data_IF_467826213503
#
_entry.id   IF_467826213503
#
_cell.length_a   1.000
_cell.length_b   1.000
_cell.length_c   1.000
_cell.angle_alpha   90.00
_cell.angle_beta   90.00
_cell.angle_gamma   90.00
#
_symmetry.space_group_name_H-M   'P 1'
#
loop_
_entity.id
_entity.type
_entity.pdbx_description
1 polymer ?
#
# COMPACT_ATOMS: atom_id res chain seq x y z
N UNK A 1 -2.61 -14.08 -12.56
CA UNK A 1 -3.31 -13.55 -12.20
C UNK A 1 -4.67 -13.24 -12.61
N UNK A 2 -5.14 -13.01 -11.15
CA UNK A 2 -6.47 -12.99 -11.17
C UNK A 2 -7.20 -11.85 -11.23
N UNK A 3 -8.09 -11.24 -11.95
CA UNK A 3 -8.30 -9.57 -12.10
C UNK A 3 -9.46 -9.33 -11.29
N UNK A 4 -9.54 -7.81 -10.83
CA UNK A 4 -10.81 -7.26 -9.93
C UNK A 4 -11.14 -8.55 -8.40
N UNK A 5 -10.22 -9.30 -8.08
CA UNK A 5 -10.88 -10.13 -7.13
C UNK A 5 -10.57 -9.96 -5.95
N UNK A 6 -9.86 -8.34 -5.52
CA UNK A 6 -9.28 -7.98 -4.08
C UNK A 6 -9.82 -6.75 -4.52
N UNK A 7 -10.70 -6.67 -2.91
CA UNK A 7 -10.73 -5.09 -2.30
C UNK A 7 -9.61 -4.15 -1.20
N UNK A 8 -9.01 -3.32 -1.63
CA UNK A 8 -7.90 -3.27 -0.74
C UNK A 8 -7.64 -1.24 -0.31
N UNK A 9 -7.45 -1.29 0.99
CA UNK A 9 -7.35 0.31 1.42
C UNK A 9 -6.50 -0.43 2.42
N UNK A 10 -5.62 1.11 2.43
CA UNK A 10 -4.66 1.38 3.66
C UNK A 10 -5.22 1.38 5.20
N UNK A 11 -4.62 0.32 5.89
CA UNK A 11 -5.08 -0.09 7.55
C UNK A 11 -4.29 0.90 8.59
N UNK A 12 -4.83 2.50 8.44
CA UNK A 12 -4.32 3.42 9.35
C UNK A 12 -5.68 3.94 10.55
N UNK A 13 -5.11 3.99 11.88
CA UNK A 13 -6.35 4.34 12.90
C UNK A 13 -6.73 6.03 12.55
N UNK A 14 -6.08 6.11 11.84
CA UNK A 14 -6.14 7.91 12.31
C UNK A 14 -6.98 8.30 10.49
N UNK A 15 -6.71 7.80 9.66
CA UNK A 15 -7.40 7.58 8.48
C UNK A 15 -8.36 7.08 7.72
N UNK A 16 -9.18 7.09 6.99
CA UNK A 16 -10.28 6.12 6.15
C UNK A 16 -9.70 6.61 4.69
N UNK A 17 -9.10 5.99 4.10
CA UNK A 17 -8.39 5.85 2.66
C UNK A 17 -9.41 5.20 2.01
N UNK A 18 -9.53 5.34 0.26
CA UNK A 18 -10.19 4.61 -0.36
C UNK A 18 -10.07 3.11 -0.15
N UNK A 19 -11.41 2.74 -0.50
CA UNK A 19 -11.18 1.15 -0.74
C UNK A 19 -10.97 0.86 -2.52
N UNK A 20 -10.34 0.23 -2.94
CA UNK A 20 -9.86 0.17 -4.45
C UNK A 20 -9.95 -1.23 -5.07
N UNK A 21 -10.47 -1.75 -5.84
CA UNK A 21 -10.40 -2.72 -6.49
C UNK A 21 -9.72 -3.20 -7.40
N UNK A 22 -8.54 -4.16 -7.31
CA UNK A 22 -7.58 -4.36 -7.96
C UNK A 22 -7.10 -6.25 -8.15
N UNK A 23 -6.26 -6.11 -9.15
CA UNK A 23 -6.10 -7.30 -9.44
C UNK A 23 -4.55 -8.47 -8.64
N UNK A 24 -5.00 -9.32 -8.50
CA UNK A 24 -3.93 -10.20 -7.72
C UNK A 24 -2.92 -10.88 -9.00
N UNK A 25 -1.57 -10.75 -8.91
CA UNK A 25 -0.66 -11.53 -9.18
C UNK A 25 0.38 -12.42 -8.17
N UNK A 26 0.18 -13.87 -8.01
CA UNK A 26 1.04 -14.57 -7.43
C UNK A 26 2.19 -14.70 -8.27
N UNK A 27 3.17 -14.16 -7.55
CA UNK A 27 5.19 -14.77 -7.94
C UNK A 27 5.70 -15.21 -6.98
N UNK A 28 6.46 -16.28 -7.43
CA UNK A 28 7.40 -16.72 -6.63
C UNK A 28 8.89 -16.43 -6.28
N UNK A 29 8.96 -15.14 -6.82
CA UNK A 29 10.23 -14.49 -6.90
C UNK A 29 10.09 -12.72 -5.62
N UNK A 30 9.01 -13.06 -5.36
CA UNK A 30 8.42 -12.25 -4.06
C UNK A 30 7.82 -12.46 -3.03
N UNK A 31 8.71 -12.30 -1.99
CA UNK A 31 8.03 -12.97 -0.32
C UNK A 31 7.14 -11.40 0.33
N UNK A 32 6.93 -10.85 -0.31
CA UNK A 32 6.38 -9.61 -0.10
C UNK A 32 5.27 -8.95 -0.68
N UNK A 33 4.04 -8.34 -0.34
CA UNK A 33 2.90 -7.46 -1.21
C UNK A 33 3.65 -6.75 -1.86
N UNK A 34 3.80 -6.54 -3.59
CA UNK A 34 3.93 -5.32 -4.10
C UNK A 34 2.99 -4.82 -4.34
N UNK A 35 3.05 -3.70 -4.75
CA UNK A 35 1.66 -2.45 -5.17
C UNK A 35 2.51 -1.36 -6.26
N UNK A 36 1.31 -1.68 -7.64
CA UNK A 36 1.97 -0.59 -8.59
C UNK A 36 2.11 0.73 -8.35
N UNK A 37 2.37 1.51 -8.33
CA UNK A 37 2.22 3.08 -9.02
C UNK A 37 0.92 3.25 -9.39
N UNK A 38 0.18 2.75 -9.92
CA UNK A 38 -1.54 3.12 -10.37
C UNK A 38 -2.23 2.83 -8.76
N UNK A 39 -2.05 1.37 -8.49
CA UNK A 39 -2.57 1.33 -6.97
C UNK A 39 -2.00 2.21 -5.98
N UNK A 40 -0.78 2.73 -6.20
CA UNK A 40 -0.60 4.15 -5.17
C UNK A 40 -1.20 5.18 -5.06
N UNK A 41 -1.38 5.70 -6.76
CA UNK A 41 -2.07 6.79 -6.93
C UNK A 41 -3.42 6.62 -6.52
N UNK A 42 -3.99 5.41 -6.40
CA UNK A 42 -5.65 5.28 -6.51
C UNK A 42 -5.71 5.40 -4.48
N UNK A 43 -4.81 4.70 -4.12
CA UNK A 43 -4.86 4.61 -2.67
C UNK A 43 -4.60 6.42 -2.13
N UNK A 44 -4.16 7.55 -2.80
CA UNK A 44 -3.80 8.81 -2.31
C UNK A 44 -2.68 8.54 -1.77
N UNK A 45 -1.75 7.12 -1.82
CA UNK A 45 -0.66 7.55 -0.85
C UNK A 45 0.89 8.40 -1.90
N UNK A 46 1.17 9.85 -1.23
CA UNK A 46 2.41 10.21 -2.08
C UNK A 46 3.99 9.72 -0.89
N UNK A 47 4.75 9.27 -1.98
CA UNK A 47 6.34 8.57 -1.42
C UNK A 47 7.31 9.47 -1.04
N UNK A 48 7.80 9.33 -0.17
CA UNK A 48 8.59 10.56 0.37
C UNK A 48 9.81 10.04 0.30
N UNK A 49 10.35 8.62 0.94
CA UNK A 49 11.10 8.13 0.83
C UNK A 49 10.97 6.43 0.80
N UNK A 50 11.11 5.70 0.04
CA UNK A 50 10.55 4.36 -0.43
C UNK A 50 11.72 3.53 0.12
N UNK A 51 12.60 3.55 0.03
CA UNK A 51 14.09 3.21 0.50
C UNK A 51 13.85 3.14 2.12
N UNK A 52 13.69 3.83 2.78
CA UNK A 52 13.24 4.31 4.02
C UNK A 52 11.82 3.59 4.61
N UNK A 53 10.94 3.63 3.43
CA UNK A 53 9.86 3.03 3.64
C UNK A 53 8.51 4.60 4.37
N UNK A 54 9.19 5.52 3.71
CA UNK A 54 8.39 6.67 4.32
C UNK A 54 7.51 7.45 3.05
N UNK A 55 6.17 7.71 3.91
CA UNK A 55 5.20 7.82 2.94
C UNK A 55 4.13 8.86 3.36
N UNK A 56 2.90 9.14 2.93
CA UNK A 56 2.00 9.77 3.26
C UNK A 56 0.97 10.18 2.78
N UNK A 57 -0.54 9.99 3.06
CA UNK A 57 -1.70 10.58 2.01
C UNK A 57 -1.58 11.73 1.29
N UNK A 58 -1.79 11.82 0.00
CA UNK A 58 -2.12 13.32 -0.32
C UNK A 58 -2.88 14.20 -0.13
N UNK A 59 -3.72 14.23 0.87
CA UNK A 59 -4.74 14.83 1.63
C UNK A 59 -3.99 15.35 3.38
N UNK A 60 -2.91 14.46 3.69
CA UNK A 60 -2.05 15.11 4.94
C UNK A 60 -1.19 16.45 4.27
N UNK A 61 -1.25 17.46 5.85
CA UNK A 61 0.02 17.75 6.01
C UNK A 61 1.77 17.45 5.06
N UNK A 62 2.52 18.37 4.87
CA UNK A 62 3.31 17.84 4.03
C UNK A 62 4.56 17.71 4.89
N UNK A 63 4.33 17.88 6.13
CA UNK A 63 5.26 17.55 8.08
C UNK A 63 4.61 16.07 7.68
N UNK A 64 3.82 15.74 7.44
CA UNK A 64 3.29 14.51 8.04
C UNK A 64 4.08 13.23 7.40
N UNK A 65 4.79 12.64 8.23
CA UNK A 65 5.45 11.49 7.29
C UNK A 65 5.38 9.92 8.14
N UNK A 66 4.47 9.26 7.43
CA UNK A 66 4.69 7.66 7.96
C UNK A 66 5.42 6.59 7.77
N UNK A 67 5.34 5.39 7.84
CA UNK A 67 6.31 4.65 8.01
C UNK A 67 5.79 3.33 7.44
N UNK A 68 5.93 2.84 6.73
CA UNK A 68 5.77 1.41 6.16
C UNK A 68 5.84 0.80 7.57
N UNK A 69 4.57 -0.39 7.90
CA UNK A 69 4.49 -1.21 8.81
C UNK A 69 5.79 -2.67 8.22
N UNK A 70 6.15 -2.94 9.43
CA UNK A 70 7.04 -4.64 9.14
C UNK A 70 6.37 -5.50 8.53
N UNK A 71 7.14 -6.79 7.70
CA UNK A 71 6.28 -7.61 6.86
C UNK A 71 5.79 -8.64 7.60
N UNK A 72 4.77 -8.87 7.92
CA UNK A 72 4.34 -10.20 8.40
C UNK A 72 4.45 -11.27 7.68
N UNK A 73 5.23 -12.52 8.02
CA UNK A 73 5.18 -13.66 7.61
C UNK A 73 3.98 -14.42 8.53
N UNK A 74 3.03 -14.68 7.49
CA UNK A 74 1.69 -15.73 7.99
C UNK A 74 2.47 -17.39 7.79
N UNK A 75 2.74 -17.76 8.91
CA UNK A 75 3.33 -19.39 8.72
C UNK A 75 2.63 -20.28 9.38
N UNK A 76 1.51 -21.61 8.03
CA UNK A 76 0.88 -22.15 7.79
C UNK A 76 0.86 -22.84 9.56
#
# INVERSE_FOLDING_TARGET
MLPGVARVTVAEPDATPPEVVTDIVISQLADEPLISDALISELGIALEDPKRGLWRFRWEPPDKTRRSAPPKYWRA
#
